data_IF_973528187642
#
_entry.id   IF_973528187642
#
_cell.length_a   1.000
_cell.length_b   1.000
_cell.length_c   1.000
_cell.angle_alpha   90.00
_cell.angle_beta   90.00
_cell.angle_gamma   90.00
#
_symmetry.space_group_name_H-M   'P 1'
#
loop_
_entity.id
_entity.type
_entity.pdbx_description
1 polymer ?
#
# COMPACT_ATOMS: atom_id res chain seq x y z
N UNK A 1 2.63 -10.05 26.49
CA UNK A 1 3.16 -9.22 26.08
C UNK A 1 2.97 -8.16 25.80
N UNK A 2 3.23 -7.17 26.77
CA UNK A 2 2.35 -5.77 26.31
C UNK A 2 3.19 -5.04 25.44
N UNK A 3 2.15 -4.56 24.18
CA UNK A 3 2.63 -4.62 22.92
C UNK A 3 2.59 -3.12 22.68
N UNK A 4 4.38 -2.47 22.47
CA UNK A 4 4.21 -1.09 22.71
C UNK A 4 3.20 -0.05 21.74
N UNK A 5 2.79 0.94 22.18
CA UNK A 5 1.75 1.49 21.55
C UNK A 5 2.32 2.46 20.64
N UNK A 6 3.35 2.64 20.09
CA UNK A 6 4.54 3.63 19.62
C UNK A 6 6.12 3.21 19.09
N UNK A 7 6.04 3.34 17.57
CA UNK A 7 6.88 3.62 17.19
C UNK A 7 8.34 3.59 17.90
N UNK A 8 9.67 3.29 17.69
CA UNK A 8 10.82 4.09 18.30
C UNK A 8 11.16 5.41 17.50
N UNK A 9 11.98 6.35 18.17
CA UNK A 9 12.60 7.31 17.47
C UNK A 9 13.03 7.30 16.55
N UNK A 10 14.13 6.57 16.64
CA UNK A 10 15.12 6.20 15.67
C UNK A 10 14.45 5.42 14.40
N UNK A 11 13.60 4.28 14.79
CA UNK A 11 12.80 3.91 13.59
C UNK A 11 11.42 5.45 13.21
N UNK A 12 11.41 5.97 13.23
CA UNK A 12 10.73 7.05 12.91
C UNK A 12 11.43 7.95 11.82
N UNK A 13 12.35 8.22 12.16
CA UNK A 13 13.53 8.82 11.61
C UNK A 13 14.14 8.09 10.49
N UNK A 14 14.53 6.62 10.41
CA UNK A 14 14.14 5.99 9.14
C UNK A 14 13.09 5.87 8.68
N UNK A 15 12.03 6.01 9.03
CA UNK A 15 10.74 5.81 8.48
C UNK A 15 10.92 6.58 7.21
N UNK A 16 10.62 8.54 8.12
CA UNK A 16 10.63 9.42 7.48
C UNK A 16 11.54 9.62 5.82
N UNK A 17 13.18 9.01 6.30
CA UNK A 17 13.90 9.02 5.16
C UNK A 17 13.89 8.37 4.38
N UNK A 18 13.04 7.29 4.52
CA UNK A 18 12.88 6.19 3.75
C UNK A 18 11.47 6.55 2.71
N UNK A 19 10.79 7.00 3.52
CA UNK A 19 9.44 7.49 1.94
C UNK A 19 10.16 8.75 1.57
N UNK A 20 10.64 9.63 2.21
CA UNK A 20 11.19 11.02 1.41
C UNK A 20 11.87 10.50 0.11
N UNK A 21 12.95 10.02 0.37
CA UNK A 21 14.13 9.43 -0.64
C UNK A 21 14.73 8.12 -0.69
N UNK A 22 14.53 7.43 0.61
CA UNK A 22 15.88 6.37 0.91
C UNK A 22 15.14 5.46 -0.18
N UNK A 23 13.92 4.94 -0.22
CA UNK A 23 13.32 4.03 -1.06
C UNK A 23 14.14 4.10 -2.45
N UNK A 24 13.96 4.92 -2.61
CA UNK A 24 14.96 5.17 -3.84
C UNK A 24 16.61 4.24 -4.45
N UNK A 25 16.84 4.04 -3.40
CA UNK A 25 18.25 3.26 -3.45
C UNK A 25 17.70 1.66 -3.52
N UNK A 26 16.59 1.34 -2.82
CA UNK A 26 16.48 -0.36 -2.79
C UNK A 26 15.88 -0.47 -4.86
N UNK A 27 16.24 -0.97 -5.34
CA UNK A 27 15.92 -1.10 -7.25
C UNK A 27 14.20 -1.83 -6.54
N UNK A 28 13.33 -1.15 -7.61
CA UNK A 28 12.09 -1.63 -7.55
C UNK A 28 11.19 -0.79 -8.14
N UNK A 29 9.98 -1.24 -8.28
CA UNK A 29 8.92 -0.45 -8.50
C UNK A 29 8.27 0.26 -7.27
N UNK A 30 8.46 1.83 -7.03
CA UNK A 30 7.41 2.39 -5.92
C UNK A 30 7.51 3.68 -6.11
N UNK A 31 5.98 4.08 -6.20
CA UNK A 31 5.73 5.82 -6.64
C UNK A 31 5.87 6.06 -5.42
N UNK A 32 6.43 7.62 -5.34
CA UNK A 32 6.47 8.39 -4.27
C UNK A 32 5.41 8.55 -3.87
N UNK A 33 4.04 8.79 -4.07
CA UNK A 33 2.49 9.06 -3.87
C UNK A 33 2.36 7.60 -2.99
N UNK A 34 1.88 6.63 -3.01
CA UNK A 34 1.80 5.30 -3.37
C UNK A 34 2.72 4.85 -1.56
N UNK A 35 4.00 4.84 -1.61
CA UNK A 35 4.95 5.32 -0.55
C UNK A 35 4.63 6.20 0.81
N UNK A 36 4.43 7.20 0.49
CA UNK A 36 3.50 8.63 1.32
C UNK A 36 2.31 7.97 1.70
N UNK A 37 1.51 7.90 0.74
CA UNK A 37 -0.22 7.53 1.53
C UNK A 37 0.08 5.96 2.18
N UNK A 38 0.72 5.50 2.17
CA UNK A 38 1.01 4.49 3.30
C UNK A 38 2.05 4.40 4.24
N UNK A 39 2.68 5.22 4.28
CA UNK A 39 3.34 5.67 5.64
C UNK A 39 1.68 6.59 6.63
N UNK A 40 1.30 7.19 5.97
CA UNK A 40 0.24 8.49 6.98
C UNK A 40 -0.61 7.23 7.17
N UNK A 41 -1.16 6.57 6.31
CA UNK A 41 -1.89 5.27 6.70
C UNK A 41 -1.71 4.00 8.29
N UNK A 42 0.02 3.78 7.45
CA UNK A 42 0.22 2.95 8.78
C UNK A 42 0.56 3.74 10.27
N UNK A 43 1.09 4.92 9.99
CA UNK A 43 1.12 5.53 11.03
C UNK A 43 -0.09 6.32 11.95
N UNK A 44 -1.15 6.19 11.10
CA UNK A 44 -2.70 6.68 11.49
C UNK A 44 -3.02 5.01 12.60
N UNK A 45 -2.58 4.24 11.58
CA UNK A 45 -3.09 2.41 12.48
C UNK A 45 -1.94 2.28 14.23
N UNK A 46 -1.01 3.08 13.97
CA UNK A 46 -0.03 2.96 14.87
C UNK A 46 -0.72 3.43 16.02
N UNK A 47 -1.04 5.57 15.88
CA UNK A 47 -1.41 6.09 16.63
C UNK A 47 -2.82 5.52 17.28
N UNK A 48 -3.79 5.14 16.73
CA UNK A 48 -5.31 4.49 17.12
C UNK A 48 -4.46 3.15 17.69
N UNK A 49 -3.23 2.84 17.95
CA UNK A 49 -3.41 1.23 18.77
C UNK A 49 -3.27 0.11 18.15
N UNK A 50 -3.84 0.25 16.62
CA UNK A 50 -4.03 -1.11 15.90
C UNK A 50 -3.06 -1.82 16.42
N UNK A 51 -3.13 -3.33 16.22
CA UNK A 51 -1.92 -4.10 16.55
C UNK A 51 -1.97 -5.29 15.12
N UNK A 52 -0.82 -5.56 14.39
CA UNK A 52 -0.80 -6.84 13.80
C UNK A 52 0.47 -7.07 12.50
N UNK A 53 1.01 -8.17 12.12
CA UNK A 53 1.45 -7.97 11.31
C UNK A 53 1.88 -7.24 10.36
N UNK A 54 2.92 -7.14 9.37
CA UNK A 54 3.41 -6.62 8.60
C UNK A 54 3.95 -7.84 7.09
N UNK A 55 3.14 -7.50 5.94
CA UNK A 55 3.66 -8.81 4.91
C UNK A 55 2.94 -7.82 3.78
N UNK A 56 3.90 -9.36 2.41
CA UNK A 56 4.13 -8.57 1.01
C UNK A 56 4.10 -10.13 0.45
N UNK A 57 3.44 -9.82 -0.74
CA UNK A 57 3.32 -10.96 -1.60
C UNK A 57 3.82 -10.43 -2.76
N UNK A 58 4.96 -11.05 -3.61
CA UNK A 58 5.79 -10.45 -4.49
C UNK A 58 6.89 -8.86 -3.96
N UNK A 59 8.14 -9.71 -2.98
CA UNK A 59 8.63 -8.99 -2.17
C UNK A 59 9.81 -8.75 -3.29
N UNK A 60 10.29 -9.32 -4.50
CA UNK A 60 11.82 -8.96 -5.03
C UNK A 60 12.87 -8.44 -4.08
N UNK A 61 13.10 -7.09 -4.22
CA UNK A 61 14.37 -6.42 -3.75
C UNK A 61 14.09 -6.08 -2.17
N UNK A 62 12.41 -6.23 -1.95
CA UNK A 62 11.87 -5.40 -0.79
C UNK A 62 11.81 -4.27 -0.32
N UNK A 63 11.51 -3.56 -1.53
CA UNK A 63 11.52 -1.66 -1.87
C UNK A 63 10.22 -1.76 -0.99
N UNK A 64 8.87 -2.43 -0.83
CA UNK A 64 7.97 -1.91 -0.17
C UNK A 64 7.73 -2.65 1.09
N UNK A 65 7.98 -4.17 1.04
CA UNK A 65 8.06 -4.66 2.24
C UNK A 65 9.00 -3.87 3.37
N UNK A 66 10.46 -3.00 3.04
CA UNK A 66 10.92 -2.58 3.99
C UNK A 66 10.21 -1.15 4.68
N UNK A 67 9.21 -0.53 3.59
CA UNK A 67 8.44 0.40 3.96
C UNK A 67 7.61 0.11 4.87
N UNK A 68 6.86 -1.23 4.79
CA UNK A 68 5.60 -1.59 5.33
C UNK A 68 6.29 -2.14 7.06
N UNK A 69 7.68 -2.87 6.90
CA UNK A 69 8.64 -3.02 7.97
C UNK A 69 8.81 -2.34 8.82
N UNK A 70 9.04 -0.81 8.54
CA UNK A 70 9.73 0.63 8.91
C UNK A 70 8.12 0.92 10.22
N UNK A 71 6.89 0.40 8.97
CA UNK A 71 5.95 0.92 10.08
C UNK A 71 5.34 -0.22 11.18
N UNK A 72 5.62 -1.04 10.90
CA UNK A 72 5.46 -2.52 12.08
C UNK A 72 6.65 -2.14 13.74
N UNK A 73 5.47 -2.19 14.38
CA UNK A 73 6.10 -2.33 15.96
C UNK A 73 7.27 -3.90 16.39
N UNK A 74 8.17 -3.57 17.09
CA UNK A 74 9.07 -4.85 17.33
C UNK A 74 8.40 -6.03 17.44
N UNK A 75 7.28 -6.17 18.16
CA UNK A 75 6.43 -7.33 18.27
C UNK A 75 5.74 -8.01 17.38
N UNK A 76 5.48 -7.13 15.86
CA UNK A 76 4.38 -7.33 15.02
C UNK A 76 5.85 -8.00 13.96
N UNK A 77 5.42 -9.32 13.40
CA UNK A 77 6.12 -9.64 12.38
C UNK A 77 5.96 -9.78 10.80
N UNK A 78 7.53 -9.09 10.50
CA UNK A 78 7.46 -8.60 8.96
C UNK A 78 7.57 -9.96 7.91
N UNK A 79 6.73 -10.41 7.33
CA UNK A 79 6.37 -11.56 5.97
C UNK A 79 6.08 -11.15 5.18
N UNK A 80 7.74 -11.65 4.21
CA UNK A 80 7.85 -11.58 2.87
C UNK A 80 6.97 -13.18 2.25
N UNK A 81 6.39 -13.26 0.87
CA UNK A 81 6.05 -14.30 0.06
C UNK A 81 6.25 -14.14 -1.06
N UNK A 82 7.71 -14.87 -1.74
CA UNK A 82 8.57 -14.94 -2.81
C UNK A 82 8.80 -15.90 -3.23
N UNK A 83 8.80 -16.50 -4.87
CA UNK A 83 8.77 -17.46 -4.89
C UNK A 83 10.76 -17.62 -5.69
N UNK A 84 10.99 -15.94 -5.91
CA UNK A 84 12.32 -15.90 -6.82
C UNK A 84 12.58 -16.49 -7.67
N UNK A 85 11.45 -16.82 -8.65
CA UNK A 85 11.69 -17.49 -9.98
C UNK A 85 12.44 -16.73 -11.24
N UNK A 86 12.45 -15.60 -10.65
CA UNK A 86 13.20 -15.21 -11.79
C UNK A 86 14.56 -14.71 -11.37
N UNK A 87 14.76 -14.49 -10.11
CA UNK A 87 16.55 -14.90 -9.57
C UNK A 87 17.60 -15.70 -10.06
N UNK A 88 18.68 -15.72 -10.74
CA UNK A 88 19.73 -16.75 -11.26
C UNK A 88 19.46 -17.88 -10.36
N UNK A 89 19.92 -17.07 -9.01
CA UNK A 89 19.89 -17.76 -7.43
C UNK A 89 19.46 -17.30 -6.94
N UNK A 90 18.20 -17.91 -6.39
CA UNK A 90 17.40 -17.83 -5.15
C UNK A 90 17.82 -17.96 -3.57
N UNK A 91 18.30 -18.84 -3.57
CA UNK A 91 19.53 -18.71 -2.10
C UNK A 91 20.23 -17.22 -2.12
N UNK A 92 21.18 -16.78 -2.91
CA UNK A 92 21.46 -15.92 -2.79
C UNK A 92 20.94 -14.78 -2.43
N UNK A 93 19.59 -14.74 -3.58
CA UNK A 93 18.78 -13.40 -3.48
C UNK A 93 18.23 -13.48 -2.27
N UNK A 94 17.25 -14.32 -2.11
CA UNK A 94 16.99 -14.24 -0.39
C UNK A 94 18.05 -14.00 0.51
N UNK A 95 19.28 -14.13 0.60
CA UNK A 95 20.41 -14.00 1.60
C UNK A 95 21.14 -12.20 1.75
N UNK A 96 20.64 -12.01 0.31
CA UNK A 96 20.95 -10.37 0.40
C UNK A 96 19.95 -9.64 0.42
N UNK A 97 18.87 -10.43 0.62
CA UNK A 97 17.23 -9.49 0.77
C UNK A 97 17.33 -9.21 2.29
N UNK A 98 17.60 -10.11 3.21
CA UNK A 98 17.74 -10.72 4.55
C UNK A 98 18.71 -9.52 5.14
N UNK A 99 20.27 -9.21 4.60
CA UNK A 99 21.10 -8.66 4.80
C UNK A 99 20.87 -7.41 4.80
N UNK A 100 20.11 -6.87 3.70
CA UNK A 100 19.53 -5.64 3.66
C UNK A 100 18.29 -5.31 4.56
N UNK A 101 18.10 -5.90 5.26
CA UNK A 101 16.87 -5.85 6.48
C UNK A 101 17.33 -5.90 7.65
N UNK A 102 18.77 -6.66 7.77
CA UNK A 102 19.08 -6.75 9.50
C UNK A 102 19.85 -5.45 9.11
N UNK A 103 20.91 -4.83 8.25
CA UNK A 103 21.68 -3.50 8.58
C UNK A 103 20.41 -2.42 9.25
N UNK A 104 19.13 -2.46 8.99
CA UNK A 104 18.61 -1.40 9.45
C UNK A 104 17.94 -2.00 11.27
N UNK A 105 18.36 -1.44 12.01
CA UNK A 105 18.39 -1.95 13.67
C UNK A 105 16.68 -1.90 13.64
N UNK A 106 15.68 -1.20 13.38
CA UNK A 106 14.01 -0.91 13.32
C UNK A 106 13.93 -2.53 13.08
N UNK A 107 14.11 -3.22 12.36
CA UNK A 107 14.10 -4.40 10.77
C UNK A 107 14.56 -5.79 11.50
N UNK A 108 15.71 -5.36 12.49
CA UNK A 108 16.74 -7.07 12.58
C UNK A 108 15.85 -7.97 13.48
N UNK A 109 16.20 -8.94 12.75
CA UNK A 109 15.67 -10.19 13.62
C UNK A 109 14.09 -10.67 13.25
N UNK A 110 13.18 -9.23 12.58
CA UNK A 110 11.95 -9.43 12.03
C UNK A 110 11.49 -9.99 10.86
N UNK A 111 12.34 -10.15 10.01
CA UNK A 111 11.83 -10.82 9.09
C UNK A 111 11.48 -11.90 8.73
N UNK A 112 10.16 -12.56 7.86
CA UNK A 112 10.25 -13.88 7.57
C UNK A 112 10.16 -13.59 6.01
N UNK A 113 10.94 -14.85 5.70
CA UNK A 113 10.91 -15.11 4.01
C UNK A 113 10.34 -16.67 3.94
N UNK A 114 8.88 -16.47 3.41
CA UNK A 114 8.55 -17.95 2.82
C UNK A 114 8.54 -17.45 1.25
N UNK A 115 9.86 -18.41 1.21
CA UNK A 115 9.93 -19.10 -0.27
C UNK A 115 9.09 -19.99 -1.04
N UNK A 116 8.10 -19.44 -1.44
CA UNK A 116 7.25 -20.28 -2.25
C UNK A 116 5.90 -19.53 -3.22
N UNK A 117 5.89 -19.85 -4.29
CA UNK A 117 4.58 -19.50 -5.32
C UNK A 117 3.48 -19.33 -3.85
N UNK A 118 3.23 -18.09 -4.01
CA UNK A 118 1.68 -17.84 -3.39
C UNK A 118 0.31 -18.57 -3.73
N UNK A 119 0.60 -19.22 -5.21
CA UNK A 119 -0.52 -19.65 -5.66
C UNK A 119 -1.01 -21.15 -5.43
N UNK A 120 0.18 -21.68 -4.71
CA UNK A 120 0.19 -23.07 -3.79
C UNK A 120 0.11 -23.18 -2.18
N UNK A 121 0.30 -21.46 -1.77
CA UNK A 121 0.01 -21.61 -0.36
C UNK A 121 -1.94 -21.31 0.13
N UNK A 122 -2.16 -22.11 1.38
CA UNK A 122 -2.78 -21.63 2.30
C UNK A 122 -2.99 -20.89 3.03
N UNK A 123 -3.91 -20.29 3.87
CA UNK A 123 -3.88 -19.34 5.28
C UNK A 123 -3.50 -20.35 5.96
N UNK A 124 -3.94 -21.25 6.25
CA UNK A 124 -3.32 -21.50 7.55
C UNK A 124 -1.94 -22.04 7.27
N UNK A 125 -0.93 -22.67 6.30
CA UNK A 125 0.23 -22.56 5.99
C UNK A 125 1.19 -20.87 6.91
N UNK A 126 0.40 -19.94 6.15
CA UNK A 126 1.03 -18.75 6.87
C UNK A 126 0.77 -18.77 7.70
N UNK A 127 -0.44 -18.94 8.90
CA UNK A 127 -0.80 -19.26 10.04
C UNK A 127 0.17 -19.56 10.95
N UNK A 128 1.17 -20.93 10.55
CA UNK A 128 2.11 -21.64 10.92
C UNK A 128 3.69 -20.76 11.10
N UNK A 129 3.47 -19.90 9.99
CA UNK A 129 5.05 -19.13 10.26
C UNK A 129 5.01 -17.84 10.89
N UNK A 130 3.45 -17.28 10.85
CA UNK A 130 3.26 -16.10 11.47
C UNK A 130 2.35 -16.03 12.89
N UNK A 131 2.54 -15.51 13.87
CA UNK A 131 1.22 -15.16 14.69
C UNK A 131 0.67 -14.29 14.54
N UNK A 132 -0.52 -14.07 15.00
CA UNK A 132 -1.87 -13.17 14.89
C UNK A 132 -2.10 -12.84 13.40
N UNK A 133 -3.00 -11.59 13.14
CA UNK A 133 -3.32 -11.11 11.69
C UNK A 133 -2.63 -10.27 11.51
N UNK A 134 -3.10 -9.83 9.72
CA UNK A 134 -1.71 -8.53 9.63
C UNK A 134 -2.63 -7.54 9.42
N UNK A 135 -2.27 -6.40 9.79
CA UNK A 135 -2.66 -4.69 9.73
C UNK A 135 -2.11 -4.20 8.27
N UNK A 136 -1.70 -4.56 7.90
CA UNK A 136 -0.96 -3.97 6.41
C UNK A 136 -0.31 -5.18 5.82
N UNK A 137 -0.67 -5.35 4.63
CA UNK A 137 -0.73 -6.30 3.59
C UNK A 137 -0.53 -5.75 2.47
N UNK A 138 0.61 -5.84 1.40
CA UNK A 138 0.74 -5.76 0.37
C UNK A 138 0.01 -6.96 -0.69
N UNK A 139 -0.29 -6.77 -2.22
CA UNK A 139 -0.09 -7.65 -2.87
C UNK A 139 -0.29 -7.61 -4.10
N UNK A 140 1.64 -7.89 -4.71
CA UNK A 140 2.77 -7.46 -5.71
C UNK A 140 2.83 -9.10 -6.76
N UNK A 141 1.91 -9.60 -6.24
CA UNK A 141 2.77 -11.12 -6.67
C UNK A 141 2.50 -11.39 -8.44
N UNK A 142 1.64 -12.20 -8.76
CA UNK A 142 1.56 -12.04 -10.23
C UNK A 142 0.08 -11.37 -11.02
N UNK A 143 0.78 -11.21 -12.36
CA UNK A 143 0.34 -10.01 -13.02
C UNK A 143 -1.09 -10.79 -13.93
N UNK A 144 -1.29 -12.11 -13.33
CA UNK A 144 -2.21 -12.43 -14.13
C UNK A 144 -3.77 -12.34 -13.46
N UNK A 145 -5.04 -12.67 -14.19
CA UNK A 145 -5.88 -12.24 -13.29
C UNK A 145 -6.24 -13.71 -12.09
N UNK A 146 -6.04 -14.47 -12.50
CA UNK A 146 -5.86 -15.97 -11.78
C UNK A 146 -5.56 -15.65 -10.60
N UNK A 147 -3.79 -15.23 -10.82
CA UNK A 147 -2.48 -15.15 -9.40
C UNK A 147 -3.34 -14.11 -8.45
N UNK A 148 -3.80 -12.54 -9.11
CA UNK A 148 -4.04 -11.46 -8.27
C UNK A 148 -5.46 -11.86 -7.34
N UNK A 149 -6.79 -12.42 -8.44
CA UNK A 149 -7.35 -12.78 -7.55
C UNK A 149 -7.39 -14.24 -6.35
N UNK A 150 -6.30 -15.35 -6.56
CA UNK A 150 -5.83 -15.71 -5.32
C UNK A 150 -5.45 -15.20 -4.41
N UNK A 151 -4.40 -14.28 -4.89
CA UNK A 151 -3.51 -13.68 -3.53
C UNK A 151 -4.34 -12.66 -2.77
N UNK A 152 -5.81 -12.30 -3.19
CA UNK A 152 -6.31 -11.39 -2.20
C UNK A 152 -7.20 -12.53 -1.96
N UNK A 153 -7.85 -13.51 -2.35
CA UNK A 153 -7.84 -14.48 -1.50
C UNK A 153 -7.36 -15.42 -0.06
N UNK A 154 -6.32 -15.22 -0.62
CA UNK A 154 -5.12 -16.35 0.53
C UNK A 154 -4.84 -15.00 1.32
N UNK A 155 -4.79 -13.96 1.40
CA UNK A 155 -4.60 -12.80 2.31
C UNK A 155 -6.06 -12.07 3.08
N UNK A 156 -7.03 -12.58 2.63
CA UNK A 156 -8.19 -11.41 2.97
C UNK A 156 -8.91 -12.48 4.53
N UNK A 157 -8.22 -13.57 4.53
CA UNK A 157 -8.99 -14.11 6.09
C UNK A 157 -7.65 -14.29 7.16
N UNK A 158 -6.03 -13.51 6.82
CA UNK A 158 -4.93 -13.02 7.63
C UNK A 158 -5.21 -11.64 7.95
N UNK A 159 -5.96 -11.02 7.00
CA UNK A 159 -6.51 -9.53 7.96
C UNK A 159 -7.27 -9.44 9.21
N UNK A 160 -6.40 -8.63 10.18
CA UNK A 160 -7.62 -7.91 11.23
C UNK A 160 -8.92 -6.76 10.49
N UNK A 161 -9.62 -6.57 11.23
CA UNK A 161 -11.20 -5.61 11.03
C UNK A 161 -10.39 -4.65 10.30
N UNK A 162 -9.69 -3.65 10.93
CA UNK A 162 -9.27 -3.03 10.59
C UNK A 162 -7.70 -2.52 9.51
N UNK A 163 -7.38 -3.79 9.18
CA UNK A 163 -6.42 -4.20 8.42
C UNK A 163 -7.11 -3.49 6.96
N UNK A 164 -5.56 -3.50 6.26
CA UNK A 164 -5.36 -2.69 4.76
C UNK A 164 -4.91 -3.81 3.98
N UNK A 165 -5.40 -4.35 2.80
CA UNK A 165 -5.02 -5.01 1.43
C UNK A 165 -4.34 -3.87 0.80
N UNK A 166 -3.35 -3.28 0.16
CA UNK A 166 -2.74 -2.52 -0.41
C UNK A 166 -2.24 -3.67 -2.28
N UNK A 167 -3.15 -2.97 -3.29
CA UNK A 167 -3.25 -4.06 -3.91
C UNK A 167 -1.88 -3.53 -5.31
N UNK A 168 -0.83 -3.83 -5.73
CA UNK A 168 -0.21 -3.26 -6.61
C UNK A 168 -0.86 -2.72 -8.02
N UNK A 169 -0.27 -2.31 -8.40
CA UNK A 169 -0.19 -2.16 -10.38
C UNK A 169 -1.66 -2.18 -11.07
N UNK A 170 -3.23 -1.45 -10.02
CA UNK A 170 -4.38 -1.88 -9.92
C UNK A 170 -4.96 -1.35 -11.49
N UNK A 171 -3.96 -0.11 -12.07
CA UNK A 171 -4.96 0.22 -13.40
C UNK A 171 -3.46 0.13 -14.78
N UNK A 172 -2.43 -0.67 -14.20
CA UNK A 172 -1.51 -0.86 -15.11
C UNK A 172 -1.58 -1.12 -16.13
N UNK A 173 -1.46 -0.44 -17.70
CA UNK A 173 -2.06 -1.24 -18.74
C UNK A 173 -1.21 -2.19 -19.04
N UNK A 174 0.08 -2.64 -18.78
CA UNK A 174 0.94 -3.80 -19.38
C UNK A 174 0.31 -4.98 -18.33
N UNK A 175 -0.39 -4.78 -17.43
CA UNK A 175 -0.30 -5.78 -16.42
C UNK A 175 -2.42 -5.66 -15.91
N UNK A 176 -3.01 -5.90 -16.71
CA UNK A 176 -4.43 -5.84 -16.94
C UNK A 176 -5.16 -6.93 -16.49
N UNK A 177 -4.32 -8.22 -16.20
CA UNK A 177 -4.83 -9.33 -15.10
C UNK A 177 -5.21 -8.63 -13.39
N UNK A 178 -4.42 -7.74 -13.37
CA UNK A 178 -4.45 -7.48 -11.62
C UNK A 178 -6.19 -6.63 -11.29
N UNK A 179 -6.34 -5.78 -12.37
CA UNK A 179 -7.36 -5.33 -12.26
C UNK A 179 -8.83 -6.25 -12.44
N UNK A 180 -8.37 -6.86 -12.85
CA UNK A 180 -9.23 -8.10 -13.47
C UNK A 180 -9.51 -9.26 -12.24
N UNK A 181 -8.42 -9.57 -11.78
CA UNK A 181 -8.59 -10.34 -10.67
C UNK A 181 -8.81 -10.11 -9.26
N UNK A 182 -8.82 -8.25 -8.96
CA UNK A 182 -9.62 -7.79 -8.19
C UNK A 182 -10.89 -7.28 -8.31
N UNK A 183 -11.35 -7.20 -9.47
CA UNK A 183 -12.35 -7.61 -9.74
C UNK A 183 -13.74 -8.61 -9.40
N UNK A 184 -12.57 -9.54 -10.13
CA UNK A 184 -13.51 -10.93 -9.39
C UNK A 184 -13.29 -11.25 -8.12
N UNK A 185 -12.41 -10.59 -7.04
CA UNK A 185 -12.62 -10.85 -6.06
C UNK A 185 -13.03 -10.07 -4.68
N UNK A 186 -13.61 -8.94 -5.57
CA UNK A 186 -14.75 -7.43 -4.68
C UNK A 186 -15.82 -8.29 -5.40
N UNK A 187 -16.30 -8.97 -6.49
CA UNK A 187 -17.43 -9.62 -6.28
C UNK A 187 -17.94 -10.85 -5.94
N UNK A 188 -16.77 -11.40 -5.47
CA UNK A 188 -16.95 -12.83 -5.02
C UNK A 188 -17.67 -12.94 -3.30
N UNK A 189 -17.78 -13.95 -3.02
CA UNK A 189 -18.38 -14.28 -1.67
C UNK A 189 -16.86 -14.46 -0.76
N UNK A 190 -16.05 -14.87 -1.10
CA UNK A 190 -14.33 -14.26 -0.61
C UNK A 190 -14.41 -13.03 -0.08
N UNK A 191 -14.28 -12.05 -0.78
CA UNK A 191 -14.40 -10.52 -0.86
C UNK A 191 -15.38 -9.98 -0.79
N UNK A 192 -16.82 -10.10 -0.41
CA UNK A 192 -18.22 -9.50 0.00
C UNK A 192 -17.73 -8.48 1.09
N UNK A 193 -16.67 -8.75 2.19
CA UNK A 193 -16.76 -7.98 3.05
C UNK A 193 -15.84 -6.71 3.04
N UNK A 194 -15.09 -7.24 1.69
CA UNK A 194 -13.89 -5.74 1.28
C UNK A 194 -14.64 -5.29 0.07
N UNK A 195 -14.00 -3.58 0.60
CA UNK A 195 -13.68 -2.71 -0.54
C UNK A 195 -13.21 -1.73 -0.91
N UNK A 196 -13.25 -1.61 -1.72
CA UNK A 196 -11.76 -0.28 -2.14
C UNK A 196 -12.13 1.02 -1.51
N UNK A 197 -11.15 1.87 -0.83
CA UNK A 197 -11.57 3.01 -0.07
C UNK A 197 -10.64 4.06 -0.61
N UNK A 198 -9.23 3.59 -1.33
CA UNK A 198 -8.34 4.70 -1.55
C UNK A 198 -7.57 4.44 -2.56
N UNK A 199 -6.81 5.07 -4.08
CA UNK A 199 -6.51 5.34 -4.78
C UNK A 199 -5.10 5.98 -4.76
N UNK A 200 -3.81 5.38 -4.54
CA UNK A 200 -3.44 6.88 -4.69
C UNK A 200 -1.65 5.76 -5.43
N UNK A 201 -1.29 6.53 -6.54
CA UNK A 201 -0.29 6.41 -7.42
C UNK A 201 -0.78 5.23 -8.08
N UNK A 202 0.03 4.07 -8.39
CA UNK A 202 -0.94 2.34 -8.58
C UNK A 202 -1.59 1.70 -8.04
N UNK A 203 -1.15 1.71 -6.70
CA UNK A 203 -1.80 1.02 -5.32
C UNK A 203 -3.20 1.43 -5.57
N UNK A 204 -4.27 0.24 -5.56
CA UNK A 204 -5.23 0.28 -4.32
C UNK A 204 -5.32 -0.28 -3.04
N UNK A 205 -6.52 0.65 -2.09
CA UNK A 205 -6.40 0.36 -0.92
C UNK A 205 -7.63 -0.33 -0.56
N UNK A 206 -8.04 -1.67 -0.25
CA UNK A 206 -8.77 -2.57 -0.22
C UNK A 206 -8.72 -2.39 1.81
N UNK A 207 -9.89 -2.39 2.38
CA UNK A 207 -10.28 -2.51 3.79
C UNK A 207 -11.92 -3.28 3.88
N UNK A 208 -11.96 -3.77 5.37
CA UNK A 208 -13.56 -4.19 5.36
C UNK A 208 -14.25 -3.40 5.61
N UNK A 209 -15.50 -3.37 5.24
CA UNK A 209 -16.45 -2.45 4.65
C UNK A 209 -17.16 -1.76 6.04
N UNK A 210 -16.49 -2.75 7.43
CA UNK A 210 -16.78 -2.00 8.37
C UNK A 210 -16.13 -0.62 8.53
N UNK A 211 -14.58 -0.78 8.30
CA UNK A 211 -13.47 0.13 8.34
C UNK A 211 -13.25 1.25 7.65
N UNK A 212 -13.86 0.88 6.08
CA UNK A 212 -13.36 1.57 5.37
C UNK A 212 -13.90 3.54 5.39
N UNK A 213 -14.91 3.19 6.02
CA UNK A 213 -15.38 4.72 6.28
C UNK A 213 -14.34 5.20 7.40
N UNK A 214 -14.05 5.00 7.86
CA UNK A 214 -13.25 5.45 8.73
C UNK A 214 -11.57 6.08 8.35
N UNK A 215 -11.29 4.87 7.97
CA UNK A 215 -9.99 5.42 6.32
C UNK A 215 -10.47 6.20 5.78
N UNK A 216 -11.74 6.62 5.40
CA UNK A 216 -12.27 7.42 4.04
C UNK A 216 -11.69 9.11 4.84
N UNK A 217 -12.47 9.04 6.32
CA UNK A 217 -12.67 10.05 7.00
C UNK A 217 -11.36 10.40 7.65
N UNK A 218 -10.20 9.70 7.65
CA UNK A 218 -8.72 10.03 7.51
C UNK A 218 -8.42 10.69 6.58
N UNK A 219 -8.37 9.89 5.15
CA UNK A 219 -7.58 10.78 4.62
C UNK A 219 -8.29 11.95 3.92
N UNK A 220 -9.42 12.15 4.25
CA UNK A 220 -10.16 13.54 4.14
C UNK A 220 -10.16 14.39 5.07
N UNK A 221 -9.36 14.11 6.19
CA UNK A 221 -9.40 15.17 7.59
C UNK A 221 -7.67 15.52 6.84
N UNK A 222 -6.94 14.72 6.16
CA UNK A 222 -5.32 14.95 5.96
C UNK A 222 -5.29 15.89 4.48
N UNK A 223 -6.28 15.90 3.42
CA UNK A 223 -6.19 16.79 2.58
C UNK A 223 -6.99 17.73 2.84
N UNK A 224 -8.18 18.13 3.59
CA UNK A 224 -8.39 19.53 3.69
C UNK A 224 -7.44 20.38 4.84
N UNK A 225 -6.60 19.71 5.69
CA UNK A 225 -5.98 20.33 6.63
C UNK A 225 -4.98 20.42 5.90
N UNK A 226 -4.01 19.65 5.24
CA UNK A 226 -2.78 19.95 4.73
C UNK A 226 -2.66 20.24 3.02
N UNK A 227 -3.42 21.64 2.31
CA UNK A 227 -3.64 22.15 1.38
C UNK A 227 -2.56 22.41 0.74
N UNK A 228 -1.52 23.17 1.78
CA UNK A 228 -0.31 23.43 1.33
C UNK A 228 1.13 22.20 0.92
N UNK A 229 0.39 20.79 0.77
CA UNK A 229 1.18 20.40 0.12
C UNK A 229 0.62 20.20 -1.43
N UNK A 230 0.92 19.87 -2.54
CA UNK A 230 0.77 19.86 -3.46
C UNK A 230 -0.29 18.37 -4.09
N UNK A 231 0.21 17.50 -3.45
CA UNK A 231 -0.43 15.91 -3.38
C UNK A 231 -2.05 16.64 -2.83
N UNK A 232 -1.84 17.01 -1.79
CA UNK A 232 -3.48 16.84 -1.19
C UNK A 232 -4.45 18.33 -1.62
N UNK A 233 -3.88 19.32 -2.00
CA UNK A 233 -4.27 20.62 -2.36
C UNK A 233 -4.89 20.07 -3.93
N UNK A 234 -4.30 19.36 -4.65
CA UNK A 234 -5.56 18.96 -5.80
C UNK A 234 -6.42 18.24 -5.61
N UNK A 235 -6.03 16.75 -4.78
CA UNK A 235 -6.80 16.18 -4.23
C UNK A 235 -8.31 16.77 -3.53
N UNK A 236 -8.04 17.85 -3.09
CA UNK A 236 -9.11 18.72 -2.24
C UNK A 236 -10.15 19.11 -3.56
N UNK A 237 -9.13 19.72 -4.34
CA UNK A 237 -10.31 20.45 -4.83
C UNK A 237 -11.11 19.12 -6.21
N UNK A 238 -10.30 18.54 -6.45
CA UNK A 238 -11.36 17.44 -7.08
C UNK A 238 -12.19 17.12 -6.59
N UNK A 239 -12.04 17.07 -5.57
CA UNK A 239 -13.26 16.42 -4.54
C UNK A 239 -14.46 17.56 -4.04
N UNK A 240 -13.97 18.60 -3.65
CA UNK A 240 -15.22 19.95 -3.92
C UNK A 240 -15.50 20.22 -5.48
N UNK A 241 -15.08 19.54 -6.69
CA UNK A 241 -15.38 20.31 -8.07
C UNK A 241 -16.48 19.01 -8.05
N UNK A 242 -16.83 17.91 -6.91
CA UNK A 242 -17.89 16.85 -7.31
C UNK A 242 -19.30 17.42 -6.69
N UNK A 243 -20.14 16.86 -7.11
CA UNK A 243 -21.73 17.25 -6.03
C UNK A 243 -21.61 17.05 -4.70
N UNK A 244 -22.13 17.53 -3.76
CA UNK A 244 -22.16 16.73 -2.57
C UNK A 244 -22.56 15.62 -2.10
N UNK A 245 -21.72 14.76 -1.19
CA UNK A 245 -21.59 13.40 -1.06
C UNK A 245 -21.69 12.81 -2.34
N UNK A 246 -21.20 12.99 -3.25
CA UNK A 246 -21.13 12.35 -4.64
C UNK A 246 -19.80 12.01 -4.49
N UNK A 247 -18.84 10.62 -4.22
CA UNK A 247 -17.10 10.31 -4.43
C UNK A 247 -17.54 9.07 -5.81
N UNK A 248 -16.12 8.95 -6.47
CA UNK A 248 -15.80 8.08 -7.41
C UNK A 248 -16.01 6.62 -6.63
N UNK A 249 -16.90 6.08 -7.18
CA UNK A 249 -17.28 4.83 -6.77
C UNK A 249 -16.59 3.39 -7.58
N UNK A 250 -16.15 2.18 -6.87
CA UNK A 250 -15.48 0.97 -7.15
C UNK A 250 -16.31 -0.03 -6.59
N UNK A 251 -16.51 -0.68 -7.78
CA UNK A 251 -17.35 -2.10 -7.28
C UNK A 251 -18.67 -1.84 -5.84
N UNK A 252 -19.28 -0.52 -5.98
CA UNK A 252 -20.01 0.21 -5.09
C UNK A 252 -19.00 0.78 -3.87
N UNK A 253 -18.09 0.65 -3.55
CA UNK A 253 -17.38 1.32 -2.42
C UNK A 253 -16.98 2.68 -2.61
N UNK A 254 -17.21 3.69 -1.97
CA UNK A 254 -16.79 4.99 -2.17
C UNK A 254 -15.14 5.31 -2.16
N UNK A 255 -14.05 5.99 -3.22
CA UNK A 255 -13.30 5.66 -3.26
C UNK A 255 -12.70 7.08 -2.86
N UNK A 256 -11.38 7.63 -2.38
CA UNK A 256 -10.62 8.74 -2.40
C UNK A 256 -9.56 8.29 -2.99
N UNK A 257 -9.59 9.33 -4.36
CA UNK A 257 -8.55 9.30 -5.52
C UNK A 257 -7.45 10.04 -5.21
N UNK A 258 -6.14 9.62 -4.42
CA UNK A 258 -5.11 10.71 -4.19
C UNK A 258 -4.24 11.03 -6.17
N UNK A 259 -4.69 12.13 -6.49
CA UNK A 259 -3.86 12.30 -7.76
C UNK A 259 -2.86 13.53 -7.09
N UNK A 260 -1.52 12.93 -7.88
CA UNK A 260 -0.45 13.93 -7.41
C UNK A 260 -0.50 14.93 -9.05
N UNK A 261 -0.35 16.23 -8.58
CA UNK A 261 -0.60 17.10 -9.59
C UNK A 261 0.33 17.19 -10.99
N UNK A 262 -0.94 17.01 -12.10
CA UNK A 262 -0.10 16.00 -13.63
C UNK A 262 -1.09 15.17 -14.24
N UNK A 263 -1.90 14.44 -13.65
CA UNK A 263 -3.32 13.56 -13.69
C UNK A 263 -4.41 14.70 -13.45
N UNK A 264 -5.08 15.69 -14.84
CA UNK A 264 -6.51 16.08 -14.57
C UNK A 264 -7.34 15.75 -15.65
N UNK A 265 -8.49 15.58 -14.88
CA UNK A 265 -9.62 15.14 -16.14
C UNK A 265 -10.60 16.68 -16.38
N UNK A 266 -9.80 17.14 -17.61
CA UNK A 266 -10.49 17.96 -18.00
C UNK A 266 -11.82 17.61 -19.41
N UNK A 267 -13.09 17.62 -18.08
CA UNK A 267 -14.08 17.92 -19.03
C UNK A 267 -14.32 19.54 -19.22
N UNK A 268 -14.06 19.47 -20.89
CA UNK A 268 -14.83 20.91 -21.31
C UNK A 268 -15.56 20.59 -22.22
N UNK A 269 -16.83 20.97 -22.28
CA UNK A 269 -18.03 20.75 -23.63
C UNK A 269 -18.32 20.44 -24.62
N UNK A 270 -18.57 18.90 -24.02
CA UNK A 270 -19.20 17.50 -24.94
C UNK A 270 -19.01 17.45 -26.08
N UNK A 271 -17.97 17.20 -26.40
CA UNK A 271 -17.10 16.28 -27.11
C UNK A 271 -16.39 14.68 -26.01
N UNK A 272 -16.42 13.76 -27.12
CA UNK A 272 -15.94 12.49 -26.39
C UNK A 272 -14.68 12.94 -25.58
N UNK A 273 -15.11 12.41 -23.98
CA UNK A 273 -13.65 12.61 -23.20
C UNK A 273 -12.84 11.54 -23.56
N UNK A 274 -12.00 12.43 -23.62
CA UNK A 274 -10.49 11.47 -23.94
C UNK A 274 -9.98 11.65 -22.84
N UNK A 275 -10.07 10.59 -21.86
CA UNK A 275 -9.85 10.64 -20.29
C UNK A 275 -8.04 9.90 -20.94
N UNK A 276 -7.78 11.20 -20.62
CA UNK A 276 -6.21 11.40 -20.39
C UNK A 276 -5.90 10.89 -19.08
N UNK A 277 -5.92 9.26 -18.86
CA UNK A 277 -4.44 8.84 -18.53
C UNK A 277 -3.67 9.27 -18.78
N UNK A 278 -2.93 10.48 -18.00
CA UNK A 278 -1.51 10.54 -18.20
C UNK A 278 -1.05 9.15 -18.00
N UNK A 279 -0.69 8.13 -18.69
CA UNK A 279 0.03 7.60 -18.38
C UNK A 279 1.66 7.78 -17.63
N UNK A 280 1.29 8.45 -16.69
CA UNK A 280 2.93 9.90 -16.15
C UNK A 280 3.64 8.79 -16.06
N UNK A 281 4.61 9.65 -16.95
CA UNK A 281 5.85 9.09 -16.98
C UNK A 281 6.37 8.84 -16.00
N UNK A 282 6.81 7.34 -16.11
CA UNK A 282 7.60 6.88 -14.33
C UNK A 282 8.62 8.12 -14.17
N UNK A 283 9.56 8.30 -14.95
CA UNK A 283 10.42 9.92 -15.34
C UNK A 283 9.95 10.80 -14.24
N UNK A 284 8.47 11.13 -14.34
CA UNK A 284 8.11 12.34 -14.14
C UNK A 284 7.44 12.20 -12.38
N UNK A 285 7.11 11.26 -12.61
CA UNK A 285 6.50 10.65 -11.40
C UNK A 285 7.69 9.75 -9.96
N UNK A 286 8.76 10.01 -10.44
CA UNK A 286 10.27 10.03 -10.07
C UNK A 286 11.05 11.01 -9.56
N UNK A 287 10.19 12.03 -10.45
CA UNK A 287 11.32 13.17 -10.02
C UNK A 287 11.71 13.95 -8.57
N UNK A 288 13.11 13.72 -8.33
CA UNK A 288 13.84 13.93 -7.53
C UNK A 288 13.51 15.50 -6.83
N UNK A 289 13.00 16.40 -7.60
CA UNK A 289 12.55 18.03 -7.78
C UNK A 289 11.24 17.82 -6.63
N UNK A 290 10.52 17.04 -6.46
CA UNK A 290 9.05 16.81 -5.82
C UNK A 290 9.37 16.91 -4.20
N UNK A 291 9.76 17.89 -3.20
CA UNK A 291 10.03 17.46 -2.34
C UNK A 291 8.47 17.18 -1.61
N UNK A 292 7.95 16.32 -0.99
CA UNK A 292 6.89 16.13 0.38
C UNK A 292 7.20 16.51 1.39
N UNK A 293 7.04 17.10 2.63
CA UNK A 293 6.92 17.47 3.64
C UNK A 293 6.81 16.20 4.15
N UNK A 294 7.46 15.82 5.50
CA UNK A 294 7.70 14.94 6.97
C UNK A 294 5.95 14.10 7.06
N UNK A 295 6.09 12.84 6.42
CA UNK A 295 4.63 12.35 7.08
C UNK A 295 4.54 12.80 8.49
N UNK A 296 5.11 12.38 9.31
CA UNK A 296 5.26 12.57 10.52
C UNK A 296 4.88 14.21 11.16
N UNK A 297 5.56 15.22 9.96
CA UNK A 297 4.86 16.32 10.66
C UNK A 297 3.22 16.41 10.39
N UNK A 298 3.14 15.78 9.08
CA UNK A 298 1.62 15.81 8.72
C UNK A 298 0.64 15.11 9.69
N UNK A 299 1.22 14.26 10.05
CA UNK A 299 0.65 13.04 11.57
C UNK A 299 0.82 14.54 12.79
N UNK A 300 1.37 15.24 12.53
CA UNK A 300 1.40 16.48 14.02
C UNK A 300 0.27 17.45 14.05
N UNK A 301 0.10 17.55 12.48
CA UNK A 301 -1.16 18.72 12.09
C UNK A 301 -2.55 18.41 12.39
N UNK A 302 -3.14 16.61 12.50
CA UNK A 302 -4.06 16.36 12.80
C UNK A 302 -4.45 15.97 14.40
#
# INVERSE_FOLDING_TARGET
MTVSSSLQYNQLQSLEKYVLSGHHQVRGWLWHSAAYITSLMGLEQVRQGMVGNVGEIGVWQGRYLQLLGLLGRPEETILGIDSFVHAPDGDAFEHQLRERFEVEPALEGRLRILRRDSTTLTPDEIRQVVDGPFRLFSVDGGHLAHEAFHDLKLCAPLMSEDGIIIVDDIFNVTCPGVVEGTLRFLMSNEGADFEAFCISGNKMFLGRRSATPAWRKFLMKVTRQCTDVSLFRDTAKTIDDMPPGVFPQFCGGDVVVITWSGDYLISDNGEPVVIRLKVCDPAELNDQQCILPSPLEIMSRL
#
